data_IF_418506851428
#
_entry.id   IF_418506851428
#
_cell.length_a   1.000
_cell.length_b   1.000
_cell.length_c   1.000
_cell.angle_alpha   90.00
_cell.angle_beta   90.00
_cell.angle_gamma   90.00
#
_symmetry.space_group_name_H-M   'P 1'
#
loop_
_entity.id
_entity.type
_entity.pdbx_description
1 polymer ?
#
# COMPACT_ATOMS: atom_id res chain seq x y z
N UNK A 1 -37.97 -14.70 -1.76
CA UNK A 1 -37.58 -14.92 -0.87
C UNK A 1 -37.31 -13.27 0.59
N UNK A 2 -38.40 -13.42 1.43
CA UNK A 2 -38.23 -12.21 2.70
C UNK A 2 -37.32 -12.12 2.65
N UNK A 3 -36.56 -10.53 2.52
CA UNK A 3 -35.26 -10.38 3.13
C UNK A 3 -35.17 -10.77 4.62
N UNK A 4 -34.17 -11.46 5.01
CA UNK A 4 -33.94 -12.23 6.11
C UNK A 4 -33.00 -10.89 7.56
N UNK A 5 -32.82 -9.47 6.80
CA UNK A 5 -32.70 -8.28 7.54
C UNK A 5 -33.53 -7.77 8.52
N UNK A 6 -34.98 -8.00 7.95
CA UNK A 6 -35.76 -7.47 9.09
C UNK A 6 -35.95 -8.11 9.74
N UNK A 7 -35.86 -9.26 10.30
CA UNK A 7 -36.38 -10.56 11.52
C UNK A 7 -34.60 -10.13 12.45
N UNK A 8 -33.84 -10.00 11.60
CA UNK A 8 -32.32 -10.10 12.47
C UNK A 8 -32.25 -8.70 12.63
N UNK A 9 -32.88 -7.54 12.54
CA UNK A 9 -32.63 -6.68 13.20
C UNK A 9 -33.69 -6.38 14.44
N UNK A 10 -34.99 -6.76 14.29
CA UNK A 10 -35.52 -7.45 15.20
C UNK A 10 -35.18 -7.69 16.38
N UNK A 11 -34.36 -9.29 16.06
CA UNK A 11 -33.83 -10.05 17.21
C UNK A 11 -32.75 -9.63 17.83
N UNK A 12 -31.82 -8.55 17.16
CA UNK A 12 -30.61 -7.82 18.12
C UNK A 12 -31.14 -6.18 18.72
N UNK A 13 -32.45 -5.54 18.43
CA UNK A 13 -33.29 -4.65 19.00
C UNK A 13 -33.45 -5.76 20.33
N UNK A 14 -34.12 -6.57 20.05
CA UNK A 14 -35.06 -7.06 21.09
C UNK A 14 -33.65 -7.93 22.45
N UNK A 15 -32.98 -8.44 21.82
CA UNK A 15 -31.94 -8.67 23.05
C UNK A 15 -31.18 -7.85 23.60
N UNK A 16 -31.04 -6.48 22.64
CA UNK A 16 -29.99 -5.06 23.50
C UNK A 16 -30.94 -5.21 24.59
N UNK A 17 -32.34 -4.32 24.01
CA UNK A 17 -33.33 -3.93 25.03
C UNK A 17 -33.93 -4.68 26.44
N UNK A 18 -34.07 -5.95 26.42
CA UNK A 18 -33.93 -6.79 27.12
C UNK A 18 -33.13 -7.51 28.15
N UNK A 19 -32.21 -6.89 27.75
CA UNK A 19 -30.67 -6.97 28.10
C UNK A 19 -30.13 -5.52 28.62
N UNK A 20 -30.90 -4.57 29.15
CA UNK A 20 -30.64 -2.95 29.52
C UNK A 20 -30.82 -3.17 30.72
N UNK A 21 -30.06 -2.54 31.40
CA UNK A 21 -30.56 -2.15 33.31
C UNK A 21 -32.05 -1.25 33.11
N UNK A 22 -32.47 -0.63 32.47
CA UNK A 22 -33.90 -0.31 32.10
C UNK A 22 -34.64 -1.47 32.21
N UNK A 23 -34.58 -2.54 31.44
CA UNK A 23 -35.58 -3.69 31.34
C UNK A 23 -35.47 -4.68 32.80
N UNK A 24 -34.07 -4.63 33.48
CA UNK A 24 -33.76 -5.32 34.80
C UNK A 24 -34.58 -3.98 35.74
N UNK A 25 -34.79 -2.62 36.01
CA UNK A 25 -35.56 -2.23 37.03
C UNK A 25 -36.74 -2.07 36.36
N UNK A 26 -37.36 -2.01 34.98
CA UNK A 26 -39.07 -2.19 34.80
C UNK A 26 -39.27 -4.04 35.49
N UNK A 27 -38.73 -5.15 35.40
CA UNK A 27 -38.94 -6.15 35.56
C UNK A 27 -38.97 -6.10 36.84
N UNK A 28 -38.06 -5.69 37.91
CA UNK A 28 -38.15 -5.43 39.27
C UNK A 28 -39.29 -4.83 39.87
N UNK A 29 -39.62 -4.01 39.05
CA UNK A 29 -40.75 -3.20 39.66
C UNK A 29 -42.28 -3.58 39.86
N UNK A 30 -42.77 -4.54 37.81
CA UNK A 30 -43.83 -5.01 37.76
C UNK A 30 -43.67 -6.45 39.12
N UNK A 31 -42.65 -7.03 39.19
CA UNK A 31 -42.57 -8.27 40.51
C UNK A 31 -43.14 -7.55 41.95
N UNK A 32 -42.69 -6.36 41.93
CA UNK A 32 -42.94 -5.79 43.58
C UNK A 32 -44.43 -5.44 43.11
N UNK A 33 -44.78 -5.06 41.94
CA UNK A 33 -46.15 -4.66 41.84
C UNK A 33 -47.14 -5.45 41.39
N UNK A 34 -46.72 -7.55 41.19
CA UNK A 34 -47.21 -8.36 40.80
C UNK A 34 -47.94 -8.85 42.57
N UNK A 35 -46.77 -8.72 43.53
CA UNK A 35 -46.69 -9.17 45.03
C UNK A 35 -47.83 -8.12 45.68
N UNK A 36 -47.70 -6.43 45.98
CA UNK A 36 -48.47 -5.73 45.90
C UNK A 36 -50.17 -5.84 45.54
N UNK A 37 -50.58 -6.45 44.77
CA UNK A 37 -51.64 -6.91 43.81
C UNK A 37 -52.41 -7.62 44.80
N UNK A 38 -51.54 -8.85 45.27
CA UNK A 38 -52.20 -9.75 46.03
C UNK A 38 -52.56 -9.09 48.13
N UNK A 39 -51.35 -8.41 48.24
CA UNK A 39 -51.38 -7.93 49.59
C UNK A 39 -52.66 -6.80 49.60
N UNK A 40 -52.94 -6.14 48.62
CA UNK A 40 -54.28 -5.33 48.35
C UNK A 40 -55.38 -6.42 48.03
N UNK A 41 -55.52 -7.65 47.85
CA UNK A 41 -56.69 -8.47 47.38
C UNK A 41 -57.72 -8.28 46.09
N UNK A 42 -56.53 -7.95 45.07
CA UNK A 42 -56.77 -7.79 43.52
C UNK A 42 -56.83 -8.66 42.62
N UNK A 43 -55.90 -9.89 43.67
CA UNK A 43 -55.85 -10.91 42.88
C UNK A 43 -55.12 -12.13 44.28
N UNK A 44 -55.61 -13.52 44.17
CA UNK A 44 -55.54 -14.33 44.91
C UNK A 44 -53.84 -14.97 44.65
N UNK A 45 -52.92 -15.57 45.74
CA UNK A 45 -51.40 -16.03 45.77
C UNK A 45 -51.11 -16.82 44.40
N UNK A 46 -52.35 -17.70 44.67
CA UNK A 46 -52.05 -18.63 43.43
C UNK A 46 -51.52 -18.91 42.15
N UNK A 47 -52.84 -18.04 41.80
CA UNK A 47 -53.05 -17.29 40.54
C UNK A 47 -52.34 -16.20 40.31
N UNK A 48 -52.13 -15.33 41.14
CA UNK A 48 -50.90 -14.61 40.82
C UNK A 48 -49.44 -15.04 40.06
N UNK A 49 -49.28 -16.30 40.94
CA UNK A 49 -48.10 -17.23 40.65
C UNK A 49 -47.87 -17.40 39.50
N UNK A 50 -49.32 -18.47 38.94
CA UNK A 50 -49.30 -18.89 38.39
C UNK A 50 -49.46 -18.28 37.08
N UNK A 51 -49.82 -17.01 36.83
CA UNK A 51 -49.59 -15.95 35.52
C UNK A 51 -48.37 -15.35 35.45
N UNK A 52 -47.86 -15.12 36.31
CA UNK A 52 -46.03 -14.36 37.01
C UNK A 52 -45.14 -15.42 36.10
N UNK A 53 -45.27 -16.47 36.82
CA UNK A 53 -44.18 -17.50 36.17
C UNK A 53 -44.71 -17.86 35.09
N UNK A 54 -45.67 -18.38 34.25
CA UNK A 54 -46.28 -18.30 32.55
C UNK A 54 -45.41 -16.99 32.17
N UNK A 55 -45.53 -15.97 32.60
CA UNK A 55 -45.20 -14.58 32.06
C UNK A 55 -43.78 -14.78 31.75
N UNK A 56 -43.26 -15.02 32.88
CA UNK A 56 -41.80 -14.87 32.67
C UNK A 56 -40.94 -16.27 32.01
N UNK A 57 -41.93 -17.28 31.97
CA UNK A 57 -41.26 -18.23 31.76
C UNK A 57 -41.07 -18.15 30.29
N UNK A 58 -42.10 -17.61 29.42
CA UNK A 58 -42.53 -17.24 28.14
C UNK A 58 -41.23 -16.15 27.64
N UNK A 59 -41.05 -15.19 28.27
CA UNK A 59 -40.44 -14.49 28.32
C UNK A 59 -39.12 -14.98 27.92
N UNK A 60 -38.48 -15.71 28.95
CA UNK A 60 -37.62 -16.54 29.04
C UNK A 60 -37.12 -17.75 27.33
N UNK A 61 -37.88 -18.26 27.43
CA UNK A 61 -37.73 -19.14 26.42
C UNK A 61 -37.59 -17.77 25.02
N UNK A 62 -38.25 -16.98 24.69
CA UNK A 62 -38.10 -15.67 23.58
C UNK A 62 -37.03 -15.55 23.39
N UNK A 63 -36.27 -14.99 24.77
CA UNK A 63 -34.96 -14.49 24.77
C UNK A 63 -34.34 -14.91 24.83
N UNK A 64 -34.09 -16.68 24.94
CA UNK A 64 -33.05 -17.49 24.46
C UNK A 64 -33.32 -17.63 23.12
N UNK A 65 -34.44 -18.02 22.52
CA UNK A 65 -34.22 -17.89 21.13
C UNK A 65 -33.67 -17.02 20.65
N UNK A 66 -34.11 -15.69 20.65
CA UNK A 66 -33.55 -14.35 19.98
C UNK A 66 -31.64 -14.58 20.68
N UNK A 67 -31.53 -14.96 21.43
CA UNK A 67 -29.83 -15.16 21.65
C UNK A 67 -29.44 -15.91 20.36
N UNK A 68 -30.22 -17.20 20.67
CA UNK A 68 -29.64 -18.02 19.43
C UNK A 68 -29.49 -17.66 18.01
N UNK A 69 -30.38 -17.26 17.98
CA UNK A 69 -30.43 -16.48 16.59
C UNK A 69 -29.21 -15.23 16.19
N UNK A 70 -29.09 -14.21 17.25
CA UNK A 70 -27.99 -13.54 16.91
C UNK A 70 -26.89 -14.18 17.04
N UNK A 71 -26.34 -15.01 17.88
CA UNK A 71 -25.38 -15.71 17.69
C UNK A 71 -24.97 -16.57 16.72
N UNK A 72 -26.37 -17.09 16.14
CA UNK A 72 -25.90 -17.62 14.74
C UNK A 72 -25.75 -17.12 13.74
N UNK A 73 -26.30 -16.06 14.07
CA UNK A 73 -25.90 -14.90 12.46
C UNK A 73 -24.26 -14.06 13.03
N UNK A 74 -24.13 -13.98 14.02
CA UNK A 74 -22.71 -13.47 14.22
C UNK A 74 -21.78 -14.17 13.66
N UNK A 75 -21.93 -15.67 14.22
CA UNK A 75 -20.64 -16.85 13.29
C UNK A 75 -20.75 -16.63 11.78
N UNK A 76 -22.49 -16.20 11.47
CA UNK A 76 -21.73 -16.26 10.09
C UNK A 76 -20.89 -15.04 9.69
N UNK A 77 -21.50 -14.49 9.84
CA UNK A 77 -20.68 -12.70 9.56
C UNK A 77 -19.24 -12.76 10.10
N UNK A 78 -18.82 -13.67 11.42
CA UNK A 78 -17.56 -13.92 11.35
C UNK A 78 -16.67 -14.63 10.49
N UNK A 79 -17.70 -15.40 9.47
CA UNK A 79 -17.03 -16.66 8.87
C UNK A 79 -17.12 -15.53 7.26
N UNK A 80 -17.85 -14.59 7.15
CA UNK A 80 -17.71 -13.30 6.16
C UNK A 80 -16.49 -12.97 6.26
N UNK A 81 -16.12 -12.11 7.36
CA UNK A 81 -14.75 -11.72 7.67
C UNK A 81 -13.64 -12.48 7.38
N UNK A 82 -13.76 -13.62 8.09
CA UNK A 82 -12.63 -14.81 7.95
C UNK A 82 -12.56 -14.98 6.68
N UNK A 83 -13.47 -14.69 5.64
CA UNK A 83 -12.96 -15.12 3.84
C UNK A 83 -12.62 -13.80 3.35
N UNK A 84 -13.09 -12.87 3.61
CA UNK A 84 -12.21 -11.32 3.49
C UNK A 84 -11.09 -11.34 3.92
N UNK A 85 -10.75 -11.72 5.01
CA UNK A 85 -9.19 -11.72 6.04
C UNK A 85 -8.65 -12.93 4.73
N UNK A 86 -8.92 -13.97 4.09
CA UNK A 86 -8.62 -15.02 3.72
C UNK A 86 -8.26 -14.48 2.07
N UNK A 87 -8.73 -13.37 1.52
CA UNK A 87 -8.66 -12.43 -0.04
C UNK A 87 -7.63 -11.87 0.20
N UNK A 88 -7.75 -10.78 1.37
CA UNK A 88 -6.73 -9.77 1.61
C UNK A 88 -5.33 -10.49 1.87
N UNK A 89 -5.02 -11.42 2.54
CA UNK A 89 -3.51 -12.32 2.93
C UNK A 89 -3.54 -12.86 1.23
N UNK A 90 -3.96 -13.45 0.26
CA UNK A 90 -3.65 -13.59 -1.05
C UNK A 90 -3.56 -11.97 -1.92
N UNK A 91 -3.57 -10.96 -1.60
CA UNK A 91 -3.88 -9.93 -2.09
C UNK A 91 -2.31 -9.05 -1.98
N UNK A 92 -2.11 -9.48 -0.08
CA UNK A 92 -0.87 -9.57 0.15
C UNK A 92 0.22 -10.10 -0.33
N UNK A 93 0.10 -11.15 -0.61
CA UNK A 93 1.31 -11.96 -0.98
C UNK A 93 1.56 -11.71 -2.53
N UNK A 94 0.72 -11.27 -3.67
CA UNK A 94 0.81 -11.17 -4.57
C UNK A 94 1.67 -9.47 -4.79
N UNK A 95 1.21 -8.40 -3.67
CA UNK A 95 2.00 -7.75 -3.76
C UNK A 95 3.53 -7.46 -3.43
N UNK A 96 4.30 -8.71 -2.41
CA UNK A 96 5.30 -9.30 -1.91
C UNK A 96 5.49 -9.68 -3.24
N UNK A 97 5.39 -10.33 -4.63
CA UNK A 97 5.94 -10.92 -5.63
C UNK A 97 6.08 -9.40 -6.04
N UNK A 98 5.13 -8.82 -6.47
CA UNK A 98 5.18 -7.37 -7.15
C UNK A 98 6.64 -6.58 -6.64
N UNK A 99 6.72 -6.33 -5.39
CA UNK A 99 8.11 -6.18 -4.90
C UNK A 99 9.22 -6.60 -5.22
N UNK A 100 9.20 -7.97 -5.17
CA UNK A 100 10.35 -8.94 -5.21
C UNK A 100 10.98 -8.41 -7.10
N UNK A 101 9.67 -8.44 -8.12
CA UNK A 101 10.20 -8.37 -9.13
C UNK A 101 10.95 -6.55 -9.79
N UNK A 102 10.30 -6.10 -8.93
CA UNK A 102 10.12 -3.86 -8.61
C UNK A 102 11.92 -4.43 -8.40
N UNK A 103 12.53 -5.19 -7.40
CA UNK A 103 14.13 -4.86 -6.68
C UNK A 103 14.48 -5.74 -7.79
N UNK A 104 14.23 -6.66 -8.29
CA UNK A 104 15.29 -7.25 -9.35
C UNK A 104 15.53 -6.28 -10.80
N UNK A 105 14.46 -6.09 -11.21
CA UNK A 105 14.35 -4.45 -12.06
C UNK A 105 14.88 -3.39 -11.66
N UNK A 106 14.79 -2.51 -10.49
CA UNK A 106 15.79 -1.80 -9.60
C UNK A 106 17.66 -2.18 -10.19
N UNK A 107 17.53 -3.06 -9.85
CA UNK A 107 19.28 -3.85 -9.56
C UNK A 107 19.69 -4.04 -11.26
N UNK A 108 18.76 -4.36 -11.85
CA UNK A 108 19.05 -4.62 -13.29
C UNK A 108 19.47 -2.90 -13.73
N UNK A 109 18.77 -2.13 -13.03
CA UNK A 109 19.46 -1.03 -13.96
C UNK A 109 20.35 -0.19 -13.00
N UNK A 110 20.37 -0.50 -12.21
CA UNK A 110 21.74 -0.04 -11.50
C UNK A 110 22.95 -0.53 -12.00
N UNK A 111 22.86 -1.81 -12.76
CA UNK A 111 24.44 -2.26 -13.07
C UNK A 111 24.40 -1.45 -14.90
N UNK A 112 22.96 -1.81 -15.27
CA UNK A 112 23.04 -0.38 -16.41
C UNK A 112 23.71 0.90 -16.76
N UNK A 113 22.94 1.39 -15.14
CA UNK A 113 23.74 2.55 -14.93
C UNK A 113 25.45 2.63 -14.52
N UNK A 114 25.98 1.41 -13.86
CA UNK A 114 27.35 1.67 -14.10
C UNK A 114 28.15 1.22 -15.24
N UNK A 115 27.33 0.53 -16.41
CA UNK A 115 28.29 0.32 -17.70
C UNK A 115 28.30 1.57 -18.17
N UNK A 116 27.00 2.29 -18.52
CA UNK A 116 27.08 3.86 -19.08
C UNK A 116 28.01 4.44 -18.44
N UNK A 117 28.31 4.51 -17.31
CA UNK A 117 29.08 5.66 -16.60
C UNK A 117 30.42 5.45 -16.97
N UNK A 118 31.19 3.71 -16.92
CA UNK A 118 32.44 3.67 -17.77
C UNK A 118 32.55 3.75 -19.07
N UNK A 119 31.35 3.81 -19.79
CA UNK A 119 31.35 3.99 -21.42
C UNK A 119 31.47 5.63 -21.33
N UNK A 120 30.99 6.05 -20.80
CA UNK A 120 31.18 7.81 -20.46
C UNK A 120 32.82 8.21 -20.27
N UNK A 121 33.03 7.44 -19.07
CA UNK A 121 34.56 7.18 -18.73
C UNK A 121 35.49 7.37 -20.01
N UNK A 122 35.41 6.12 -20.73
CA UNK A 122 35.80 5.39 -21.80
C UNK A 122 36.27 6.67 -22.91
N UNK A 123 35.03 7.06 -23.22
CA UNK A 123 34.62 8.25 -24.49
C UNK A 123 35.52 9.47 -24.25
N UNK A 124 35.16 9.92 -22.88
CA UNK A 124 35.88 11.14 -22.37
C UNK A 124 37.61 10.81 -22.23
N UNK A 125 38.08 9.41 -22.01
CA UNK A 125 39.87 9.49 -22.26
C UNK A 125 40.15 9.19 -23.54
N UNK A 126 39.19 8.70 -24.67
CA UNK A 126 39.25 9.09 -26.29
C UNK A 126 39.74 10.12 -26.63
N UNK A 127 38.66 11.10 -26.28
CA UNK A 127 38.44 12.53 -26.91
C UNK A 127 39.85 13.32 -26.27
N UNK A 128 40.04 12.85 -25.04
CA UNK A 128 41.62 13.88 -24.64
C UNK A 128 42.64 13.09 -25.35
N UNK A 129 42.54 12.06 -25.37
CA UNK A 129 43.60 11.65 -26.71
C UNK A 129 43.93 11.80 -28.18
N UNK A 130 42.36 11.94 -28.79
CA UNK A 130 42.84 12.42 -30.24
C UNK A 130 42.81 13.79 -30.22
N UNK A 131 42.09 14.78 -29.22
CA UNK A 131 42.48 15.98 -28.46
C UNK A 131 44.33 16.16 -28.74
N UNK A 132 44.95 15.45 -27.78
CA UNK A 132 46.37 15.85 -27.64
C UNK A 132 46.92 14.83 -28.99
N UNK A 133 46.44 14.37 -29.95
CA UNK A 133 47.50 13.81 -31.03
C UNK A 133 46.97 14.56 -31.91
N UNK A 134 46.15 15.07 -32.23
CA UNK A 134 45.36 16.21 -33.29
C UNK A 134 46.69 17.71 -33.06
N UNK A 135 46.85 17.81 -31.74
CA UNK A 135 47.85 18.98 -31.29
C UNK A 135 48.76 18.44 -31.90
N UNK A 136 49.21 17.92 -31.32
CA UNK A 136 50.74 17.47 -31.34
C UNK A 136 51.31 17.42 -33.25
N UNK A 137 50.09 16.67 -34.27
CA UNK A 137 50.27 16.52 -35.47
C UNK A 137 50.06 18.08 -36.36
N UNK A 138 49.38 18.98 -35.80
CA UNK A 138 49.20 20.69 -36.09
C UNK A 138 50.71 20.95 -35.54
N UNK A 139 51.30 21.19 -34.50
CA UNK A 139 52.66 21.39 -34.07
C UNK A 139 53.51 20.95 -35.20
N UNK A 140 53.46 19.44 -35.24
CA UNK A 140 54.30 19.20 -36.48
C UNK A 140 54.67 19.82 -37.41
N UNK A 141 53.13 19.95 -38.14
CA UNK A 141 52.88 20.33 -39.65
C UNK A 141 53.69 22.10 -39.24
N UNK A 142 53.49 22.94 -38.19
CA UNK A 142 54.04 24.38 -38.06
C UNK A 142 55.77 24.26 -38.00
N UNK A 143 56.34 23.11 -37.79
CA UNK A 143 57.68 23.07 -37.63
C UNK A 143 57.75 22.85 -39.30
N UNK A 144 57.41 21.95 -39.75
CA UNK A 144 57.41 21.84 -41.00
C UNK A 144 57.23 23.06 -42.53
N UNK A 145 56.57 23.77 -42.04
CA UNK A 145 56.18 25.18 -42.80
C UNK A 145 57.09 26.15 -42.41
N UNK A 146 57.12 26.35 -41.41
CA UNK A 146 58.41 27.19 -40.74
C UNK A 146 59.86 27.14 -41.46
N UNK A 147 60.37 26.08 -41.49
CA UNK A 147 61.42 24.91 -42.26
C UNK A 147 61.33 25.28 -43.53
N UNK A 148 59.98 24.96 -43.76
CA UNK A 148 60.43 25.37 -45.74
C UNK A 148 60.04 27.14 -46.09
N UNK A 149 59.76 27.80 -45.28
CA UNK A 149 59.92 29.14 -45.27
C UNK A 149 61.33 29.74 -45.03
N UNK A 150 61.98 28.82 -44.05
CA UNK A 150 63.19 29.70 -43.65
C UNK A 150 64.61 29.28 -45.61
N UNK A 151 64.01 27.68 -45.69
CA UNK A 151 64.37 27.10 -47.37
C UNK A 151 64.14 28.06 -48.30
N UNK A 152 62.81 28.45 -48.61
CA UNK A 152 62.43 29.42 -49.44
C UNK A 152 63.68 30.83 -49.36
N UNK A 153 63.41 31.43 -48.00
CA UNK A 153 64.17 32.51 -47.85
C UNK A 153 65.82 32.74 -48.37
N UNK A 154 66.55 31.32 -48.16
CA UNK A 154 67.79 31.01 -48.56
C UNK A 154 67.82 30.95 -49.83
N UNK A 155 66.92 30.30 -50.11
CA UNK A 155 66.29 30.13 -51.95
C UNK A 155 66.69 31.45 -52.60
N UNK A 156 65.94 32.39 -52.29
CA UNK A 156 65.40 33.70 -52.99
C UNK A 156 66.92 34.65 -53.14
N UNK A 157 67.34 34.83 -51.22
CA UNK A 157 69.01 34.97 -51.50
C UNK A 157 69.79 34.69 -52.18
N UNK A 158 70.07 33.33 -52.57
CA UNK A 158 70.91 32.92 -53.76
C UNK A 158 71.16 33.19 -54.60
N UNK A 159 69.69 33.07 -54.90
CA UNK A 159 69.04 33.61 -56.32
C UNK A 159 69.40 35.22 -56.82
N UNK A 160 69.25 35.68 -55.58
CA UNK A 160 69.70 37.50 -55.31
C UNK A 160 71.15 37.49 -56.06
N UNK A 161 72.06 36.54 -55.21
CA UNK A 161 73.89 36.40 -55.67
C UNK A 161 74.13 36.71 -56.71
N UNK A 162 73.64 35.49 -57.20
CA UNK A 162 73.72 34.80 -58.73
C UNK A 162 73.38 36.40 -59.61
N UNK A 163 72.25 36.79 -59.42
CA UNK A 163 71.79 38.05 -60.28
C UNK A 163 72.75 39.16 -60.20
N UNK A 164 73.51 39.12 -59.03
CA UNK A 164 74.43 40.08 -59.51
C UNK A 164 75.86 39.75 -59.87
N UNK A 165 75.79 40.86 -61.42
CA UNK A 165 76.71 41.25 -62.16
C UNK A 165 78.22 40.80 -61.95
N UNK A 166 79.15 40.21 -62.23
CA UNK A 166 80.88 39.82 -61.85
C UNK A 166 81.65 40.85 -62.48
N UNK A 167 81.91 41.77 -61.91
CA UNK A 167 82.62 42.76 -61.90
C UNK A 167 84.10 42.14 -61.49
#
# INVERSE_FOLDING_TARGET
MKDPYHIQKTALRVTRWVGSPGSLAAHTVIFIAAFLSVEAGYAEFEDMLLILTTIVSLEAIYLAIFIQMTINYTTQSLQEVGEDIEELQEDIGEIQEDMGEIQEDVGELQEDVEEISEDVEEMTEEEATEEAAEEARKAEQRKTLTDIQGDLRKLMDDISKLQQPRQ
#
